data_IF_888996295986
#
_entry.id   IF_888996295986
#
_cell.length_a   1.000
_cell.length_b   1.000
_cell.length_c   1.000
_cell.angle_alpha   90.00
_cell.angle_beta   90.00
_cell.angle_gamma   90.00
#
_symmetry.space_group_name_H-M   'P 1'
#
loop_
_entity.id
_entity.type
_entity.pdbx_description
1 polymer ?
#
# COMPACT_ATOMS: atom_id res chain seq x y z
N UNK A 1 -53.49 -23.26 27.01
CA UNK A 1 -51.94 -23.10 27.06
C UNK A 1 -51.60 -23.07 25.66
N UNK A 2 -51.63 -21.24 25.23
CA UNK A 2 -51.11 -21.20 23.73
C UNK A 2 -49.77 -21.39 24.11
N UNK A 3 -49.08 -22.14 22.58
CA UNK A 3 -47.50 -22.67 22.34
C UNK A 3 -47.05 -21.05 21.80
N UNK A 4 -46.27 -20.16 22.40
CA UNK A 4 -45.80 -19.48 21.93
C UNK A 4 -44.17 -19.78 21.11
N UNK A 5 -44.25 -19.77 19.33
CA UNK A 5 -42.87 -20.06 18.78
C UNK A 5 -43.51 -18.86 17.48
N UNK A 6 -42.13 -18.02 17.79
CA UNK A 6 -41.66 -17.60 16.79
C UNK A 6 -42.31 -17.00 15.10
N UNK A 7 -42.72 -15.94 15.50
CA UNK A 7 -43.27 -14.98 14.00
C UNK A 7 -42.43 -14.14 13.56
N UNK A 8 -41.31 -14.67 13.68
CA UNK A 8 -40.05 -13.76 12.56
C UNK A 8 -39.67 -14.37 11.38
N UNK A 9 -40.91 -14.92 10.19
CA UNK A 9 -40.28 -15.07 9.35
C UNK A 9 -40.48 -14.29 8.06
N UNK A 10 -41.20 -13.23 8.48
CA UNK A 10 -41.71 -12.22 7.40
C UNK A 10 -41.51 -10.64 7.41
N UNK A 11 -39.76 -11.23 7.36
CA UNK A 11 -39.27 -9.42 6.67
C UNK A 11 -38.39 -10.25 5.47
N UNK A 12 -38.89 -10.53 4.22
CA UNK A 12 -38.12 -10.23 3.30
C UNK A 12 -38.60 -9.21 2.60
N UNK A 13 -37.66 -8.02 2.34
CA UNK A 13 -38.16 -6.81 1.27
C UNK A 13 -37.46 -7.25 0.06
N UNK A 14 -38.66 -7.19 -0.89
CA UNK A 14 -38.49 -7.24 -2.44
C UNK A 14 -38.27 -5.75 -2.83
N UNK A 15 -37.11 -5.29 -3.19
CA UNK A 15 -36.97 -4.39 -4.21
C UNK A 15 -36.95 -4.35 -5.17
N UNK A 16 -37.93 -4.47 -6.52
CA UNK A 16 -37.71 -4.17 -7.75
C UNK A 16 -37.45 -3.15 -8.23
N UNK A 17 -36.69 -2.95 -9.14
CA UNK A 17 -35.48 -2.28 -10.02
C UNK A 17 -36.39 -1.93 -11.03
N UNK A 18 -36.85 -0.33 -11.60
CA UNK A 18 -37.60 -0.32 -12.66
C UNK A 18 -36.51 -0.47 -13.56
N UNK A 19 -36.86 -1.34 -14.69
CA UNK A 19 -36.17 -1.47 -15.84
C UNK A 19 -36.19 0.19 -16.53
N UNK A 20 -35.58 1.40 -16.96
CA UNK A 20 -35.82 1.88 -18.01
C UNK A 20 -35.07 1.65 -19.30
N UNK A 21 -35.63 0.79 -19.97
CA UNK A 21 -35.83 0.61 -21.32
C UNK A 21 -35.58 2.17 -22.12
N UNK A 22 -34.74 2.30 -22.28
CA UNK A 22 -34.24 3.58 -23.40
C UNK A 22 -33.06 3.64 -24.22
N UNK A 23 -32.77 2.90 -25.27
CA UNK A 23 -32.61 3.28 -26.52
C UNK A 23 -31.96 4.52 -26.72
N UNK A 24 -30.31 4.84 -26.39
CA UNK A 24 -29.93 5.73 -27.23
C UNK A 24 -28.58 6.02 -27.39
N UNK A 25 -27.96 5.19 -28.31
CA UNK A 25 -26.56 5.45 -29.16
C UNK A 25 -26.15 6.72 -29.37
N UNK A 26 -25.25 7.08 -29.49
CA UNK A 26 -24.85 8.68 -30.19
C UNK A 26 -24.37 9.55 -30.00
N UNK A 27 -23.17 10.24 -29.18
CA UNK A 27 -22.72 11.93 -29.17
C UNK A 27 -22.91 12.56 -28.14
N UNK A 28 -21.79 12.45 -27.25
CA UNK A 28 -21.81 13.65 -26.33
C UNK A 28 -20.70 14.93 -27.22
N UNK A 29 -21.70 15.58 -27.98
CA UNK A 29 -20.88 16.95 -28.42
C UNK A 29 -21.03 17.79 -27.74
N UNK A 30 -20.10 18.31 -27.06
CA UNK A 30 -19.85 19.78 -26.29
C UNK A 30 -20.90 20.45 -26.37
N UNK A 31 -21.74 21.44 -25.41
CA UNK A 31 -22.58 22.28 -25.14
C UNK A 31 -22.00 23.10 -23.41
N UNK A 32 -21.51 23.79 -23.44
CA UNK A 32 -21.64 24.70 -22.23
C UNK A 32 -23.15 25.25 -21.95
N UNK A 33 -23.50 25.74 -20.67
CA UNK A 33 -23.95 26.96 -20.22
C UNK A 33 -24.63 26.82 -19.04
N UNK A 34 -25.27 27.39 -18.25
CA UNK A 34 -24.14 28.59 -17.13
C UNK A 34 -24.85 28.33 -15.73
N UNK A 35 -24.17 28.77 -15.03
CA UNK A 35 -24.13 28.90 -13.32
C UNK A 35 -25.20 29.10 -12.72
N UNK A 36 -25.99 28.74 -11.78
CA UNK A 36 -27.01 29.29 -10.51
C UNK A 36 -26.59 28.63 -9.53
N UNK A 37 -25.92 29.77 -8.64
CA UNK A 37 -25.88 29.18 -7.20
C UNK A 37 -27.33 29.23 -6.43
N UNK A 38 -27.31 28.12 -5.89
CA UNK A 38 -27.00 28.20 -4.27
C UNK A 38 -27.92 26.93 -3.53
N UNK A 39 -27.22 26.32 -2.13
CA UNK A 39 -27.84 25.29 -1.72
C UNK A 39 -27.76 23.95 -1.69
N UNK A 40 -27.14 22.86 -0.97
CA UNK A 40 -26.63 23.63 0.79
C UNK A 40 -26.20 22.01 1.36
N UNK A 41 -24.88 22.04 1.79
CA UNK A 41 -24.44 21.07 2.77
C UNK A 41 -24.48 19.63 2.68
N UNK A 42 -24.97 19.06 1.91
CA UNK A 42 -25.31 17.78 1.96
C UNK A 42 -24.42 16.87 0.72
N UNK A 43 -23.71 17.59 -0.04
CA UNK A 43 -23.22 17.12 -1.04
C UNK A 43 -21.55 16.97 -0.05
N UNK A 44 -21.64 17.16 0.87
CA UNK A 44 -20.13 16.52 2.12
C UNK A 44 -20.15 15.69 2.49
N UNK A 45 -21.59 14.34 1.60
CA UNK A 45 -21.03 12.95 2.77
C UNK A 45 -21.35 11.89 1.19
N UNK A 46 -20.70 11.16 1.13
CA UNK A 46 -20.40 10.39 0.17
C UNK A 46 -19.83 10.46 -1.17
N UNK A 47 -18.51 10.68 -1.35
CA UNK A 47 -18.26 10.34 -2.60
C UNK A 47 -18.01 8.64 -2.10
N UNK A 48 -18.25 7.68 -2.97
CA UNK A 48 -18.18 6.28 -3.33
C UNK A 48 -16.97 6.88 -3.82
N UNK A 49 -15.72 6.08 -3.33
CA UNK A 49 -14.38 5.80 -3.68
C UNK A 49 -14.59 4.42 -4.49
N UNK A 50 -13.96 4.96 -5.85
CA UNK A 50 -14.20 3.69 -7.17
C UNK A 50 -12.80 2.61 -5.95
N UNK A 51 -13.55 1.29 -6.32
CA UNK A 51 -12.98 0.02 -5.85
C UNK A 51 -11.69 0.11 -5.77
N UNK A 52 -11.14 -0.50 -5.22
CA UNK A 52 -9.67 -0.86 -5.66
C UNK A 52 -8.91 -1.85 -6.32
N UNK A 53 -8.91 -1.50 -7.59
CA UNK A 53 -8.27 -2.44 -8.49
C UNK A 53 -7.28 -3.23 -8.41
N UNK A 54 -7.79 -4.43 -8.86
CA UNK A 54 -6.72 -6.17 -8.86
C UNK A 54 -5.36 -5.53 -8.76
N UNK A 55 -4.97 -4.70 -9.76
CA UNK A 55 -3.27 -3.84 -9.61
C UNK A 55 -2.46 -3.41 -8.78
N UNK A 56 -3.63 -2.64 -7.81
CA UNK A 56 -3.37 -2.12 -6.65
C UNK A 56 -3.24 -3.28 -5.26
N UNK A 57 -4.41 -4.15 -5.25
CA UNK A 57 -4.56 -5.35 -4.38
C UNK A 57 -3.15 -6.07 -3.95
N UNK A 58 -2.55 -6.61 -4.81
CA UNK A 58 -1.29 -7.43 -4.58
C UNK A 58 -0.37 -6.88 -5.35
N UNK A 59 1.50 -6.57 -5.03
CA UNK A 59 2.07 -7.01 -5.67
C UNK A 59 2.56 -8.17 -6.37
N UNK A 60 3.03 -8.05 -7.32
CA UNK A 60 3.17 -9.34 -8.15
C UNK A 60 4.81 -9.45 -7.63
N UNK A 61 4.68 -11.15 -7.46
CA UNK A 61 5.80 -11.25 -7.18
C UNK A 61 7.03 -11.71 -8.55
N UNK A 62 8.01 -12.31 -7.88
CA UNK A 62 9.10 -12.66 -9.54
C UNK A 62 8.46 -13.56 -10.17
N UNK A 63 8.66 -12.83 -11.54
CA UNK A 63 8.09 -14.07 -12.35
C UNK A 63 8.77 -15.83 -12.59
N UNK A 64 9.60 -16.33 -11.51
CA UNK A 64 10.43 -16.88 -11.38
C UNK A 64 9.69 -18.10 -10.19
N UNK A 65 8.85 -17.46 -10.07
CA UNK A 65 7.91 -18.57 -8.66
C UNK A 65 6.93 -18.95 -9.15
N UNK A 66 6.87 -20.38 -8.74
CA UNK A 66 5.67 -21.47 -9.32
C UNK A 66 4.52 -21.14 -7.90
N UNK A 67 3.32 -21.74 -8.41
CA UNK A 67 2.50 -22.14 -7.50
C UNK A 67 2.79 -22.87 -6.14
N UNK A 68 3.66 -23.97 -6.47
CA UNK A 68 4.20 -24.77 -5.82
C UNK A 68 5.34 -24.24 -4.80
N UNK A 69 5.58 -23.07 -4.91
CA UNK A 69 6.30 -21.99 -3.84
C UNK A 69 5.63 -21.44 -3.20
N UNK A 70 4.28 -21.24 -3.27
CA UNK A 70 3.63 -20.55 -2.16
C UNK A 70 3.49 -21.45 -0.86
N UNK A 71 3.81 -20.29 0.35
CA UNK A 71 3.30 -20.76 1.25
C UNK A 71 2.50 -21.34 2.08
N UNK A 72 2.35 -22.37 3.13
CA UNK A 72 1.32 -23.86 3.50
C UNK A 72 0.07 -22.73 3.79
N UNK A 73 0.36 -21.49 4.82
CA UNK A 73 -0.39 -20.31 5.68
C UNK A 73 -1.22 -20.26 4.48
N UNK A 74 -0.24 -19.50 2.94
CA UNK A 74 -1.16 -19.18 2.00
C UNK A 74 -1.99 -19.74 1.11
N UNK A 75 -1.34 -20.58 1.08
CA UNK A 75 -2.64 -22.26 0.21
C UNK A 75 -3.70 -22.17 0.97
N UNK A 76 -3.51 -22.65 2.53
CA UNK A 76 -4.67 -22.77 3.32
C UNK A 76 -5.52 -21.20 3.74
N UNK A 77 -4.99 -20.20 3.27
CA UNK A 77 -5.42 -18.73 3.05
C UNK A 77 -6.80 -19.41 2.04
N UNK A 78 -6.10 -19.15 0.82
CA UNK A 78 -6.44 -19.26 -0.57
C UNK A 78 -8.15 -20.56 -0.71
N UNK A 79 -8.01 -21.54 0.09
CA UNK A 79 -8.76 -22.98 -0.05
C UNK A 79 -9.91 -22.45 1.44
N UNK A 80 -9.70 -21.45 2.40
CA UNK A 80 -10.80 -21.12 3.15
C UNK A 80 -11.15 -19.69 2.52
N UNK A 81 -10.99 -18.99 1.29
CA UNK A 81 -11.52 -18.26 0.69
C UNK A 81 -12.19 -18.34 -0.78
N UNK A 82 -12.05 -19.67 -1.15
CA UNK A 82 -11.89 -20.06 -2.50
C UNK A 82 -12.73 -21.56 -2.62
N UNK A 83 -13.19 -22.04 -1.53
CA UNK A 83 -13.94 -23.01 -1.29
C UNK A 83 -14.91 -23.42 -1.06
N UNK A 84 -15.45 -21.89 -0.62
CA UNK A 84 -16.83 -21.06 -0.18
C UNK A 84 -17.51 -21.67 -2.06
N UNK A 85 -18.69 -21.98 -1.98
CA UNK A 85 -20.12 -21.77 -3.35
C UNK A 85 -19.94 -20.37 -3.67
N UNK A 86 -20.36 -20.40 -4.86
CA UNK A 86 -20.00 -19.26 -5.49
C UNK A 86 -21.70 -18.56 -5.30
N UNK A 87 -21.59 -17.28 -4.83
CA UNK A 87 -22.89 -16.92 -4.20
C UNK A 87 -22.93 -15.19 -4.49
N UNK A 88 -23.88 -15.07 -6.02
CA UNK A 88 -23.79 -14.16 -6.54
C UNK A 88 -22.83 -13.79 -7.17
N UNK A 89 -22.43 -12.59 -7.28
CA UNK A 89 -21.20 -12.42 -8.36
C UNK A 89 -20.03 -12.79 -8.05
N UNK A 90 -19.88 -13.50 -6.06
CA UNK A 90 -18.55 -13.93 -5.79
C UNK A 90 -18.05 -15.39 -6.56
N UNK A 91 -17.16 -14.87 -7.16
CA UNK A 91 -16.11 -16.23 -7.95
C UNK A 91 -15.42 -17.14 -7.13
N UNK A 92 -15.74 -18.40 -6.95
CA UNK A 92 -14.88 -19.34 -6.56
C UNK A 92 -13.57 -20.28 -7.29
N UNK A 93 -13.20 -20.99 -6.56
CA UNK A 93 -12.30 -21.68 -6.78
C UNK A 93 -12.58 -22.33 -8.41
N UNK A 94 -13.33 -22.83 -9.13
CA UNK A 94 -13.95 -23.28 -10.51
C UNK A 94 -13.68 -22.39 -11.12
N UNK A 95 -14.10 -20.81 -11.08
CA UNK A 95 -13.70 -20.27 -12.03
C UNK A 95 -12.25 -20.10 -11.95
N UNK A 96 -11.26 -20.18 -11.15
CA UNK A 96 -9.79 -19.78 -10.74
C UNK A 96 -9.47 -20.97 -11.69
N UNK A 97 -9.80 -22.81 -11.76
CA UNK A 97 -9.48 -23.92 -12.51
C UNK A 97 -9.48 -23.30 -13.95
N UNK A 98 -10.60 -22.71 -14.18
CA UNK A 98 -11.09 -22.79 -15.84
C UNK A 98 -9.95 -21.64 -16.66
N UNK A 99 -10.01 -20.42 -15.67
CA UNK A 99 -8.77 -19.47 -16.30
C UNK A 99 -8.14 -19.66 -16.00
N UNK A 100 -7.05 -20.49 -14.90
CA UNK A 100 -6.00 -21.20 -15.00
C UNK A 100 -5.53 -22.30 -16.36
N UNK A 101 -6.41 -23.32 -16.72
CA UNK A 101 -6.66 -23.76 -17.75
C UNK A 101 -6.66 -25.29 -17.62
N UNK A 102 -7.54 -25.48 -16.43
CA UNK A 102 -7.90 -26.96 -16.47
C UNK A 102 -9.13 -27.38 -16.93
N UNK A 103 -9.31 -28.46 -17.70
CA UNK A 103 -10.57 -28.80 -18.30
C UNK A 103 -11.74 -29.41 -17.84
N UNK A 104 -12.66 -29.15 -18.74
CA UNK A 104 -13.94 -29.67 -17.59
C UNK A 104 -14.08 -30.99 -16.97
N UNK A 105 -13.42 -32.18 -17.92
CA UNK A 105 -13.50 -33.12 -17.21
C UNK A 105 -12.57 -33.45 -15.66
N UNK A 106 -11.66 -32.70 -15.66
CA UNK A 106 -10.34 -32.27 -14.38
C UNK A 106 -11.40 -31.96 -13.46
N UNK A 107 -11.78 -30.66 -13.81
CA UNK A 107 -12.90 -29.98 -12.61
C UNK A 107 -14.09 -30.66 -12.20
N UNK A 108 -14.50 -31.67 -13.14
CA UNK A 108 -15.65 -32.00 -12.44
C UNK A 108 -15.09 -33.51 -11.59
N UNK A 109 -14.05 -34.01 -11.43
CA UNK A 109 -13.47 -34.51 -10.76
C UNK A 109 -13.24 -34.20 -9.56
N UNK A 110 -12.43 -33.14 -9.83
CA UNK A 110 -12.18 -32.29 -8.49
C UNK A 110 -13.29 -31.84 -7.50
N UNK A 111 -14.48 -31.38 -8.12
CA UNK A 111 -15.94 -31.12 -7.94
C UNK A 111 -16.30 -32.49 -5.85
N UNK A 112 -15.82 -33.25 -6.96
CA UNK A 112 -16.29 -34.50 -5.89
C UNK A 112 -15.18 -34.68 -4.27
N UNK A 113 -14.57 -33.62 -4.29
CA UNK A 113 -13.34 -33.98 -3.50
C UNK A 113 -13.80 -32.73 -2.16
N UNK A 114 -13.67 -33.52 -0.97
CA UNK A 114 -13.59 -32.67 0.23
C UNK A 114 -12.93 -31.40 0.24
N UNK A 115 -11.81 -30.58 -0.12
CA UNK A 115 -10.84 -30.18 -0.81
C UNK A 115 -10.59 -29.35 -2.24
N UNK A 116 -11.39 -28.80 -2.56
CA UNK A 116 -11.28 -28.88 -4.00
C UNK A 116 -9.88 -27.62 -4.46
N UNK A 117 -9.83 -27.03 -3.88
CA UNK A 117 -9.30 -25.89 -4.39
C UNK A 117 -7.19 -26.55 -4.05
N UNK A 118 -7.03 -27.52 -2.69
CA UNK A 118 -6.08 -28.09 -2.70
C UNK A 118 -5.80 -28.87 -3.81
N UNK A 119 -6.96 -29.45 -4.27
CA UNK A 119 -6.44 -30.37 -5.99
C UNK A 119 -6.28 -29.62 -6.51
N UNK A 120 -6.54 -28.22 -7.11
CA UNK A 120 -6.57 -27.17 -7.88
C UNK A 120 -5.02 -27.30 -7.87
N UNK A 121 -4.31 -27.17 -6.87
CA UNK A 121 -2.92 -26.69 -6.69
C UNK A 121 -1.75 -27.80 -6.94
N UNK A 122 -2.70 -28.79 -6.65
CA UNK A 122 -1.35 -30.34 -7.01
C UNK A 122 -1.93 -30.43 -8.69
N UNK A 123 -3.00 -29.92 -9.17
CA UNK A 123 -3.17 -30.19 -10.73
C UNK A 123 -2.07 -28.37 -11.71
N UNK A 124 -1.69 -27.54 -10.65
CA UNK A 124 -1.39 -26.50 -11.42
C UNK A 124 0.21 -26.11 -10.48
N UNK A 125 1.04 -26.97 -9.75
CA UNK A 125 2.34 -26.66 -9.17
C UNK A 125 3.25 -25.71 -9.94
N UNK A 126 3.11 -26.28 -11.43
CA UNK A 126 4.17 -25.61 -12.27
C UNK A 126 3.90 -24.33 -12.76
N UNK A 127 2.69 -24.03 -13.10
CA UNK A 127 1.60 -22.60 -13.16
C UNK A 127 3.02 -21.44 -12.02
N UNK A 128 3.09 -20.24 -13.41
CA UNK A 128 3.46 -19.29 -12.31
C UNK A 128 2.80 -18.61 -11.57
N UNK A 129 3.28 -18.58 -10.32
CA UNK A 129 2.28 -17.62 -9.24
C UNK A 129 1.85 -16.26 -9.75
N UNK A 130 1.96 -15.50 -10.48
CA UNK A 130 1.73 -14.41 -11.27
C UNK A 130 0.24 -14.58 -11.80
N UNK A 131 0.75 -15.92 -12.50
CA UNK A 131 -0.78 -16.00 -13.61
C UNK A 131 -1.61 -16.52 -12.70
N UNK A 132 -1.36 -17.16 -11.17
CA UNK A 132 -2.61 -16.92 -10.48
C UNK A 132 -2.93 -15.69 -9.59
N UNK A 133 -2.14 -15.11 -9.76
CA UNK A 133 -2.67 -13.39 -9.08
C UNK A 133 -3.23 -12.69 -9.81
N UNK A 134 -3.31 -12.80 -11.36
CA UNK A 134 -4.22 -12.38 -12.20
C UNK A 134 -4.92 -12.80 -12.64
N UNK A 135 -5.28 -14.16 -12.24
CA UNK A 135 -6.37 -14.86 -12.37
C UNK A 135 -7.33 -14.48 -11.29
N UNK A 136 -6.73 -14.32 -9.85
CA UNK A 136 -7.83 -13.92 -8.69
C UNK A 136 -8.31 -12.77 -8.72
N UNK A 137 -6.94 -11.80 -9.63
CA UNK A 137 -7.96 -10.48 -9.79
C UNK A 137 -9.00 -10.05 -11.08
N UNK A 138 -8.73 -11.04 -12.10
CA UNK A 138 -9.73 -11.34 -13.16
C UNK A 138 -11.04 -11.44 -12.50
N UNK A 139 -11.16 -12.65 -12.04
CA UNK A 139 -12.11 -13.47 -10.95
C UNK A 139 -12.92 -12.15 -10.36
N UNK A 140 -12.29 -10.89 -10.27
CA UNK A 140 -13.09 -9.89 -9.25
C UNK A 140 -12.78 -10.48 -7.58
N UNK A 141 -11.67 -10.98 -6.90
CA UNK A 141 -11.56 -11.28 -5.98
C UNK A 141 -10.22 -10.79 -4.63
N UNK A 142 -10.91 -9.56 -5.36
CA UNK A 142 -10.01 -8.22 -4.23
C UNK A 142 -9.29 -8.55 -3.25
N UNK A 143 -11.03 -8.89 -2.24
CA UNK A 143 -10.86 -9.63 -0.97
C UNK A 143 -9.65 -10.39 -0.83
N UNK A 144 -9.50 -11.07 -1.83
CA UNK A 144 -8.20 -12.29 -1.46
C UNK A 144 -6.86 -11.41 -1.82
N UNK A 145 -7.36 -10.99 -2.44
CA UNK A 145 -5.67 -10.36 -3.54
C UNK A 145 -4.88 -9.87 -2.26
N UNK A 146 -6.19 -8.81 -0.96
CA UNK A 146 -5.53 -8.26 0.05
C UNK A 146 -4.72 -8.89 1.02
N UNK A 147 -5.67 -10.38 1.59
CA UNK A 147 -4.99 -10.62 2.16
C UNK A 147 -4.34 -11.82 1.90
N UNK A 148 -4.05 -11.99 0.90
CA UNK A 148 -2.96 -12.89 0.25
C UNK A 148 -1.62 -11.90 0.03
N UNK A 149 -1.28 -10.28 0.31
CA UNK A 149 -0.44 -9.49 0.16
C UNK A 149 0.65 -9.88 1.04
N UNK A 150 0.40 -10.07 2.34
CA UNK A 150 1.15 -9.69 3.35
C UNK A 150 2.45 -11.34 3.51
N UNK A 151 1.72 -11.96 2.69
CA UNK A 151 2.15 -13.67 2.59
C UNK A 151 3.21 -13.64 1.63
N UNK A 152 2.80 -12.89 0.36
CA UNK A 152 3.74 -13.04 -1.05
C UNK A 152 4.45 -12.14 -0.70
N UNK A 153 4.78 -10.92 0.24
CA UNK A 153 6.06 -10.33 0.62
C UNK A 153 6.90 -10.84 1.26
N UNK A 154 6.80 -12.04 1.90
CA UNK A 154 7.62 -12.58 2.75
C UNK A 154 8.56 -14.40 1.50
N UNK A 155 7.91 -14.18 0.48
CA UNK A 155 8.85 -14.67 -0.47
C UNK A 155 9.61 -14.24 -1.97
N UNK A 156 9.50 -13.03 -1.39
CA UNK A 156 10.04 -12.01 -2.41
C UNK A 156 11.50 -11.76 -1.15
N UNK A 157 11.34 -11.74 -0.28
CA UNK A 157 12.54 -11.64 0.74
C UNK A 157 13.44 -13.55 0.90
N UNK A 158 12.73 -14.27 0.64
CA UNK A 158 13.59 -15.62 0.78
C UNK A 158 14.54 -15.63 -0.17
N UNK A 159 14.22 -15.53 -1.45
CA UNK A 159 15.46 -15.73 -2.75
C UNK A 159 16.56 -14.86 -2.59
N UNK A 160 16.23 -13.32 -1.37
CA UNK A 160 17.49 -12.71 -1.59
C UNK A 160 18.62 -13.24 -0.12
N UNK A 161 18.18 -13.80 0.49
CA UNK A 161 18.95 -14.65 1.44
C UNK A 161 20.06 -16.23 0.21
N UNK A 162 19.19 -16.58 -0.18
CA UNK A 162 20.40 -17.85 -1.44
C UNK A 162 21.33 -17.46 -1.99
N UNK A 163 21.87 -15.97 -2.31
CA UNK A 163 23.13 -15.75 -3.21
C UNK A 163 24.12 -15.60 -2.11
N UNK A 164 24.34 -15.77 -0.72
CA UNK A 164 25.53 -15.73 -0.36
C UNK A 164 26.04 -17.72 0.25
N UNK A 165 27.16 -17.66 -0.35
CA UNK A 165 27.91 -18.66 -0.68
C UNK A 165 28.11 -19.50 0.73
N UNK A 166 28.07 -20.62 0.74
CA UNK A 166 28.40 -21.82 1.77
C UNK A 166 29.89 -21.58 2.12
N UNK A 167 29.69 -21.57 3.91
CA UNK A 167 30.74 -22.27 4.14
C UNK A 167 29.79 -22.85 5.57
N UNK A 168 30.36 -24.25 5.85
CA UNK A 168 29.82 -24.75 6.77
C UNK A 168 29.86 -24.29 7.94
N UNK A 169 29.12 -24.50 8.48
CA UNK A 169 28.66 -25.12 9.88
C UNK A 169 27.54 -24.88 10.72
N UNK A 170 27.04 -25.93 10.63
CA UNK A 170 25.63 -26.28 11.47
C UNK A 170 24.60 -25.54 11.97
N UNK A 171 23.31 -25.56 11.12
CA UNK A 171 22.63 -24.64 11.89
C UNK A 171 21.79 -25.26 12.65
N UNK A 172 21.87 -24.61 14.15
CA UNK A 172 20.78 -25.19 15.31
C UNK A 172 19.38 -24.73 14.95
N UNK A 173 18.72 -25.40 15.20
CA UNK A 173 17.18 -25.75 14.89
C UNK A 173 16.57 -24.52 16.03
N UNK A 174 15.78 -23.45 15.71
CA UNK A 174 15.00 -22.21 16.52
C UNK A 174 15.52 -21.40 16.23
N UNK A 175 15.19 -20.16 15.02
CA UNK A 175 15.26 -19.21 14.49
C UNK A 175 13.68 -18.86 14.01
N UNK A 176 12.87 -19.27 14.42
CA UNK A 176 11.82 -18.95 14.65
C UNK A 176 11.19 -17.26 14.34
N UNK A 177 11.04 -16.65 13.50
CA UNK A 177 11.18 -14.93 13.52
C UNK A 177 9.53 -15.28 14.15
N UNK A 178 9.47 -14.50 15.32
CA UNK A 178 8.04 -14.42 16.23
C UNK A 178 7.13 -13.86 14.99
N UNK A 179 5.92 -14.41 14.91
CA UNK A 179 4.99 -13.85 14.44
C UNK A 179 4.48 -12.62 14.48
N UNK A 180 4.14 -11.36 13.10
CA UNK A 180 3.66 -10.59 13.39
C UNK A 180 2.19 -10.57 13.93
N UNK A 181 2.05 -10.71 15.13
CA UNK A 181 0.80 -10.31 16.37
C UNK A 181 1.37 -9.48 17.02
N UNK A 182 1.77 -8.32 17.01
CA UNK A 182 1.43 -7.13 18.06
C UNK A 182 0.23 -5.73 17.27
N UNK A 183 -0.60 -6.17 17.74
CA UNK A 183 -1.16 -4.83 17.66
C UNK A 183 -1.06 -3.24 18.10
N UNK A 184 -0.85 -2.33 17.52
CA UNK A 184 -0.57 -1.45 18.41
C UNK A 184 -1.12 -1.04 19.88
N UNK A 185 -0.14 -1.31 20.84
CA UNK A 185 0.16 -1.17 22.23
C UNK A 185 0.70 0.01 22.41
N UNK A 186 0.25 0.86 23.41
CA UNK A 186 0.56 1.81 24.05
C UNK A 186 1.31 1.50 25.37
N UNK A 187 2.46 0.73 25.19
CA UNK A 187 3.28 0.65 25.88
C UNK A 187 4.53 0.91 26.31
N UNK A 188 4.78 1.89 27.10
CA UNK A 188 6.38 2.25 27.25
C UNK A 188 6.46 0.87 27.75
N UNK A 189 7.73 1.11 27.10
CA UNK A 189 9.11 0.28 27.79
C UNK A 189 10.75 0.22 27.04
N UNK A 190 11.49 0.99 27.97
CA UNK A 190 13.23 1.16 27.69
C UNK A 190 13.75 -0.12 26.52
N UNK A 191 13.92 -0.58 26.09
CA UNK A 191 15.33 -1.26 25.03
C UNK A 191 16.05 -0.58 24.63
N UNK A 192 17.05 -0.26 25.31
CA UNK A 192 18.57 0.12 24.71
C UNK A 192 19.31 -1.21 24.11
N UNK A 193 19.36 -0.93 23.31
CA UNK A 193 19.58 -1.86 22.06
C UNK A 193 21.07 -0.69 21.14
N UNK A 194 21.86 -0.38 21.74
CA UNK A 194 22.87 0.61 21.34
C UNK A 194 23.37 0.15 20.31
N UNK A 195 22.82 0.20 18.96
CA UNK A 195 23.31 -0.54 17.77
C UNK A 195 22.87 0.68 16.53
N UNK A 196 23.11 1.83 16.87
CA UNK A 196 23.41 2.54 15.40
C UNK A 196 24.15 3.88 15.78
N UNK A 197 25.44 4.36 15.02
CA UNK A 197 25.80 5.92 15.09
C UNK A 197 24.97 6.74 14.86
N UNK A 198 24.12 6.62 14.44
CA UNK A 198 23.19 7.68 14.28
C UNK A 198 22.60 7.89 15.95
N UNK A 199 22.86 8.90 16.19
CA UNK A 199 22.26 9.79 17.62
C UNK A 199 21.00 10.15 17.52
N UNK A 200 19.59 9.17 18.10
CA UNK A 200 18.27 9.93 17.62
C UNK A 200 18.18 11.48 18.12
N UNK A 201 17.52 12.35 18.26
CA UNK A 201 17.12 13.38 18.48
C UNK A 201 16.64 13.37 20.21
N UNK A 202 16.90 13.78 20.69
CA UNK A 202 16.65 13.70 22.63
C UNK A 202 14.56 14.63 22.27
N UNK A 203 14.37 15.51 21.27
CA UNK A 203 13.27 16.32 20.71
C UNK A 203 12.69 15.66 20.00
N UNK A 204 11.32 15.34 19.67
CA UNK A 204 10.07 15.66 18.43
C UNK A 204 11.20 16.10 17.53
N UNK A 205 10.92 15.09 16.18
CA UNK A 205 11.50 14.92 14.92
C UNK A 205 10.23 15.24 13.90
N UNK A 206 10.48 15.91 13.09
CA UNK A 206 9.79 15.76 11.52
C UNK A 206 11.06 15.08 10.45
N UNK A 207 10.70 14.12 9.67
CA UNK A 207 11.78 13.78 8.84
C UNK A 207 10.81 14.28 7.26
N UNK A 208 12.10 14.90 6.61
CA UNK A 208 11.36 15.10 5.32
C UNK A 208 12.11 14.08 4.18
N UNK A 209 11.11 13.50 3.54
CA UNK A 209 11.83 12.97 2.46
C UNK A 209 11.59 13.25 0.83
N UNK A 210 12.44 13.54 -0.12
CA UNK A 210 12.21 14.38 -1.14
C UNK A 210 12.89 13.25 -2.10
N UNK A 211 12.62 13.68 -3.76
CA UNK A 211 13.57 13.35 -4.78
C UNK A 211 13.99 14.40 -6.06
N UNK A 212 14.75 14.83 -5.75
CA UNK A 212 15.25 15.59 -6.69
C UNK A 212 16.40 15.71 -7.57
N UNK A 213 16.95 15.64 -8.99
CA UNK A 213 17.66 15.30 -9.95
C UNK A 213 18.20 16.71 -10.57
N UNK A 214 17.09 17.69 -10.42
CA UNK A 214 17.47 18.78 -11.33
C UNK A 214 17.99 20.04 -10.23
N UNK A 215 18.66 21.07 -10.67
CA UNK A 215 19.38 21.79 -9.85
C UNK A 215 18.11 22.85 -9.34
N UNK A 216 17.12 23.30 -9.99
CA UNK A 216 16.53 23.96 -9.56
C UNK A 216 15.47 23.43 -8.36
N UNK A 217 15.32 22.53 -8.58
CA UNK A 217 14.50 21.20 -7.41
C UNK A 217 15.21 21.20 -6.25
N UNK A 218 16.76 21.15 -6.28
CA UNK A 218 17.33 21.36 -5.18
C UNK A 218 17.52 22.61 -4.18
N UNK A 219 17.24 23.72 -5.02
CA UNK A 219 17.61 25.07 -4.51
C UNK A 219 16.18 25.16 -3.92
N UNK A 220 14.46 24.91 -4.30
CA UNK A 220 13.64 25.02 -3.38
C UNK A 220 13.35 24.09 -2.38
N UNK A 221 13.95 22.61 -2.41
CA UNK A 221 14.18 21.91 -1.09
C UNK A 221 15.28 22.91 -0.30
N UNK A 222 16.14 23.34 -0.48
CA UNK A 222 17.21 23.83 0.51
C UNK A 222 16.14 25.20 1.15
N UNK A 223 15.37 25.75 0.05
CA UNK A 223 14.70 26.86 0.58
C UNK A 223 13.51 26.53 1.63
N UNK A 224 13.07 25.38 1.43
CA UNK A 224 12.02 24.83 2.37
C UNK A 224 12.33 24.31 3.67
N UNK A 225 13.56 23.38 3.36
CA UNK A 225 14.36 23.30 4.98
C UNK A 225 14.63 24.22 5.69
N UNK A 226 14.89 25.18 5.08
CA UNK A 226 15.76 26.75 5.99
C UNK A 226 14.29 27.42 6.28
N UNK A 227 13.19 27.16 5.53
CA UNK A 227 11.86 28.32 5.89
C UNK A 227 11.30 27.14 7.38
N UNK A 228 11.39 25.71 7.06
CA UNK A 228 10.87 24.86 8.07
C UNK A 228 11.44 24.67 9.50
N UNK A 229 12.98 24.57 9.32
CA UNK A 229 13.53 24.96 10.37
C UNK A 229 13.88 26.12 11.15
N UNK A 230 13.48 27.46 10.36
CA UNK A 230 12.95 28.68 10.90
C UNK A 230 12.05 28.70 11.81
N UNK A 231 10.87 28.02 11.58
CA UNK A 231 9.51 28.15 12.13
C UNK A 231 10.23 26.99 13.52
N UNK A 232 10.78 25.91 13.37
CA UNK A 232 10.69 24.69 14.05
C UNK A 232 11.79 25.95 15.26
N UNK A 233 12.91 26.47 15.08
CA UNK A 233 13.33 27.39 15.83
C UNK A 233 12.45 28.37 16.63
N UNK A 234 11.17 29.22 16.06
CA UNK A 234 10.34 29.75 16.64
C UNK A 234 9.60 29.00 17.65
N UNK A 235 9.45 27.58 17.30
CA UNK A 235 8.25 27.06 18.22
C UNK A 235 9.11 25.98 19.40
N UNK A 236 9.85 27.31 20.26
CA UNK A 236 10.51 26.66 21.41
C UNK A 236 11.65 25.82 21.19
N UNK A 237 11.74 25.44 19.76
CA UNK A 237 13.13 24.27 19.87
C UNK A 237 12.51 23.16 20.00
N UNK A 238 11.11 22.34 19.69
CA UNK A 238 10.69 21.18 20.72
C UNK A 238 10.70 20.21 19.55
N UNK A 239 11.07 20.48 18.23
CA UNK A 239 11.17 20.18 16.93
C UNK A 239 12.43 20.06 16.24
N UNK A 240 13.13 19.18 16.02
CA UNK A 240 13.66 18.97 14.99
C UNK A 240 13.05 18.27 13.29
N UNK A 241 13.77 18.76 12.20
CA UNK A 241 14.11 18.89 11.14
C UNK A 241 15.32 18.31 10.53
N UNK A 242 14.91 16.88 9.63
CA UNK A 242 15.68 15.93 9.87
C UNK A 242 15.85 15.34 8.04
N UNK A 243 16.49 15.54 7.39
CA UNK A 243 16.71 15.17 5.86
C UNK A 243 16.46 13.97 5.75
N UNK A 244 16.10 12.85 5.32
CA UNK A 244 16.67 11.80 5.02
C UNK A 244 17.64 11.36 4.22
N UNK A 245 18.11 11.87 3.46
CA UNK A 245 19.50 11.87 2.75
C UNK A 245 20.69 12.24 4.02
N UNK A 246 20.56 12.59 4.42
CA UNK A 246 21.41 12.96 5.92
C UNK A 246 21.50 12.07 7.07
N UNK A 247 20.72 11.36 7.16
CA UNK A 247 20.32 10.77 8.59
C UNK A 247 20.39 9.15 7.96
N UNK A 248 20.92 8.44 6.91
CA UNK A 248 21.42 7.37 7.10
C UNK A 248 22.57 6.95 6.84
N UNK A 249 22.54 6.23 8.11
CA UNK A 249 24.05 5.27 8.43
C UNK A 249 24.20 3.78 7.29
N UNK A 250 24.92 4.45 6.82
CA UNK A 250 25.23 2.91 5.35
C UNK A 250 25.54 1.80 5.61
N UNK A 251 26.11 1.84 7.04
CA UNK A 251 26.16 0.43 7.59
C UNK A 251 25.41 -0.49 8.44
N UNK A 252 24.26 0.14 8.73
CA UNK A 252 22.62 -0.18 8.98
C UNK A 252 21.67 0.51 8.18
N UNK A 253 21.48 0.79 7.23
CA UNK A 253 20.63 1.39 6.50
C UNK A 253 19.00 1.14 6.57
N UNK A 254 18.84 -0.92 7.04
CA UNK A 254 17.34 -0.76 6.81
C UNK A 254 17.10 -0.85 9.04
N UNK A 255 17.59 -0.76 9.39
CA UNK A 255 17.59 -0.24 10.60
C UNK A 255 17.21 0.80 11.04
N UNK A 256 18.28 1.92 10.82
CA UNK A 256 17.91 3.32 10.66
C UNK A 256 17.19 3.64 9.79
N UNK A 257 16.39 3.12 8.94
CA UNK A 257 15.33 3.72 8.45
C UNK A 257 14.02 3.35 9.24
N UNK A 258 14.23 2.13 9.62
CA UNK A 258 12.49 1.42 10.93
C UNK A 258 12.74 2.71 11.76
N UNK A 259 13.73 3.07 12.42
CA UNK A 259 13.59 3.74 13.78
C UNK A 259 12.92 5.29 13.15
N UNK A 260 13.70 5.66 12.26
CA UNK A 260 13.74 6.99 11.81
C UNK A 260 11.85 6.94 11.47
N UNK A 261 11.34 5.95 10.71
CA UNK A 261 9.78 5.99 10.16
C UNK A 261 9.23 5.61 11.65
N UNK A 262 9.79 4.98 12.46
CA UNK A 262 8.69 4.40 13.74
C UNK A 262 8.82 5.64 14.46
N UNK A 263 9.90 6.36 15.06
CA UNK A 263 9.61 7.91 15.90
C UNK A 263 10.01 8.76 15.66
N UNK A 264 9.39 9.04 14.07
CA UNK A 264 9.00 10.51 13.56
C UNK A 264 8.09 10.94 13.83
N UNK A 265 7.20 12.05 14.21
CA UNK A 265 6.57 12.68 15.11
C UNK A 265 5.58 13.04 13.56
N UNK A 266 6.32 13.20 12.86
CA UNK A 266 5.72 13.87 11.31
C UNK A 266 6.73 13.23 10.02
N UNK A 267 5.99 12.97 8.72
CA UNK A 267 6.70 12.85 7.49
C UNK A 267 6.52 14.09 6.88
N UNK A 268 7.61 14.71 6.26
CA UNK A 268 6.58 15.75 5.08
C UNK A 268 7.39 14.93 3.82
N UNK A 269 6.80 14.30 3.15
CA UNK A 269 6.63 14.00 1.61
C UNK A 269 7.06 15.53 0.32
N UNK A 270 7.96 16.10 0.67
CA UNK A 270 8.49 16.83 -0.86
C UNK A 270 8.86 16.10 -2.09
N UNK A 271 7.36 17.03 -2.86
CA UNK A 271 7.77 16.46 -4.77
C UNK A 271 7.87 17.80 -5.40
N UNK A 272 9.03 17.64 -6.02
CA UNK A 272 9.59 18.86 -6.89
C UNK A 272 9.70 18.34 -8.31
N UNK A 273 9.71 17.13 -8.54
CA UNK A 273 9.87 16.45 -10.06
C UNK A 273 8.47 15.48 -10.16
N UNK A 274 8.42 15.20 -11.82
CA UNK A 274 7.07 13.91 -11.96
C UNK A 274 7.77 12.97 -11.92
N UNK A 275 9.25 12.82 -11.82
CA UNK A 275 9.69 11.25 -11.61
C UNK A 275 9.78 10.83 -10.50
N UNK A 276 8.98 11.31 -9.31
CA UNK A 276 8.70 10.79 -8.00
C UNK A 276 8.25 9.45 -8.34
N UNK A 277 7.06 9.08 -9.53
CA UNK A 277 6.41 8.06 -9.64
C UNK A 277 7.00 7.02 -10.13
N UNK A 278 8.29 7.46 -11.45
CA UNK A 278 9.29 5.93 -11.88
C UNK A 278 9.76 5.72 -11.26
N UNK A 279 10.58 6.90 -10.14
CA UNK A 279 11.48 6.50 -9.45
C UNK A 279 11.26 5.50 -7.89
N UNK A 280 10.32 6.14 -7.14
CA UNK A 280 9.92 5.59 -6.12
C UNK A 280 9.34 4.83 -6.10
N UNK A 281 7.52 5.81 -6.47
CA UNK A 281 6.28 4.92 -6.09
C UNK A 281 6.10 3.80 -7.07
N UNK A 282 6.37 3.10 -8.15
CA UNK A 282 6.33 2.53 -9.69
C UNK A 282 7.74 0.98 -9.43
N UNK A 283 8.61 1.29 -8.62
CA UNK A 283 9.20 0.38 -7.40
C UNK A 283 8.72 -0.71 -7.01
N UNK A 284 7.58 -0.81 -7.02
CA UNK A 284 6.56 -1.59 -6.00
C UNK A 284 6.91 -3.09 -6.92
N UNK A 285 7.37 -3.41 -8.28
CA UNK A 285 8.22 -4.79 -7.99
C UNK A 285 9.33 -5.04 -8.01
N UNK A 286 9.78 -5.61 -6.53
CA UNK A 286 10.66 -5.95 -6.10
C UNK A 286 11.52 -7.17 -7.01
N UNK A 287 11.00 -7.12 -8.18
CA UNK A 287 11.41 -8.11 -9.23
C UNK A 287 11.49 -7.30 -10.53
N UNK A 288 11.72 -6.20 -10.42
CA UNK A 288 12.44 -5.55 -11.79
C UNK A 288 13.58 -5.26 -11.01
N UNK A 289 14.50 -6.17 -11.42
CA UNK A 289 16.01 -5.69 -11.51
C UNK A 289 16.23 -4.32 -10.51
N UNK A 290 16.92 -4.75 -9.65
CA UNK A 290 17.82 -3.84 -9.52
C UNK A 290 18.86 -3.72 -10.61
N UNK A 291 18.31 -2.51 -11.73
CA UNK A 291 19.07 -2.16 -12.83
C UNK A 291 20.13 -1.60 -11.73
N UNK A 292 21.99 -2.06 -11.68
CA UNK A 292 23.06 -2.39 -11.15
C UNK A 292 23.40 -0.74 -11.63
N UNK A 293 22.66 0.49 -11.82
CA UNK A 293 22.95 1.67 -12.11
C UNK A 293 22.44 2.48 -10.61
N UNK A 294 21.36 2.19 -10.12
CA UNK A 294 20.53 2.79 -8.94
C UNK A 294 21.08 2.10 -7.78
N UNK A 295 22.75 2.83 -7.38
CA UNK A 295 23.51 2.05 -6.25
C UNK A 295 23.01 2.91 -5.05
N UNK A 296 22.26 4.13 -5.33
CA UNK A 296 22.27 4.99 -3.53
C UNK A 296 21.69 4.14 -2.15
N UNK A 297 22.15 3.87 -1.41
CA UNK A 297 21.49 3.52 -0.26
C UNK A 297 20.17 4.25 0.23
N UNK A 298 19.93 5.75 -0.36
CA UNK A 298 19.47 6.56 -0.36
C UNK A 298 17.80 6.58 -0.81
N UNK A 299 18.05 5.94 -2.12
CA UNK A 299 16.91 5.79 -3.25
C UNK A 299 16.43 4.25 -2.44
N UNK A 300 16.98 3.43 -1.99
CA UNK A 300 16.53 2.45 -1.17
C UNK A 300 15.16 2.76 -0.31
N UNK A 301 15.85 3.76 1.03
CA UNK A 301 15.61 4.26 2.09
C UNK A 301 14.37 4.78 1.99
N UNK A 302 14.43 5.41 0.70
CA UNK A 302 13.33 6.66 0.32
C UNK A 302 11.70 5.63 -0.33
N UNK A 303 12.37 4.61 -1.14
CA UNK A 303 11.34 3.36 -1.60
C UNK A 303 11.21 2.86 -0.28
N UNK A 304 11.32 2.41 0.41
CA UNK A 304 11.20 1.88 2.08
C UNK A 304 10.03 2.60 2.86
N UNK A 305 10.62 4.38 2.57
CA UNK A 305 9.33 4.90 3.51
C UNK A 305 8.09 5.48 2.93
N UNK A 306 7.92 4.91 0.95
CA UNK A 306 6.91 5.21 0.36
C UNK A 306 6.01 4.07 0.87
N UNK A 307 6.72 2.68 1.16
CA UNK A 307 5.74 1.46 1.40
C UNK A 307 5.28 1.47 2.58
N UNK A 308 6.16 2.13 3.55
CA UNK A 308 5.26 2.02 5.12
C UNK A 308 4.30 3.48 5.22
N UNK A 309 4.29 4.50 4.28
CA UNK A 309 3.37 5.84 4.20
C UNK A 309 2.56 4.64 3.94
N UNK A 310 2.31 4.28 2.68
CA UNK A 310 1.35 3.64 1.85
C UNK A 310 0.52 2.01 2.94
N UNK A 311 1.65 1.68 3.61
CA UNK A 311 1.38 0.58 4.58
C UNK A 311 0.32 0.96 5.57
N UNK A 312 0.81 2.17 6.15
CA UNK A 312 -0.02 3.38 7.43
C UNK A 312 -0.96 3.73 6.85
N UNK A 313 -1.46 4.48 5.53
CA UNK A 313 -2.68 4.77 5.01
C UNK A 313 -3.66 4.13 4.87
N UNK A 314 -3.16 2.37 4.72
CA UNK A 314 -3.94 1.88 4.60
C UNK A 314 -4.47 1.21 5.93
N UNK A 315 -3.67 0.73 6.56
CA UNK A 315 -3.76 0.20 8.31
C UNK A 315 -5.01 1.28 8.56
N UNK A 316 -4.15 2.42 8.37
CA UNK A 316 -5.34 3.77 8.90
C UNK A 316 -6.64 3.92 8.22
N UNK A 317 -7.29 3.36 7.92
CA UNK A 317 -8.96 2.81 6.83
C UNK A 317 -8.51 4.27 5.93
N UNK A 318 -7.35 4.86 5.19
CA UNK A 318 -7.21 5.40 4.22
C UNK A 318 -7.34 6.73 4.77
N UNK A 319 -6.81 6.98 5.96
CA UNK A 319 -6.45 8.36 6.75
C UNK A 319 -5.19 8.12 6.77
N UNK A 320 -4.72 9.58 6.67
CA UNK A 320 -3.25 10.21 6.86
C UNK A 320 -3.14 10.40 8.10
N UNK A 321 -2.92 10.12 9.10
CA UNK A 321 -2.43 10.77 10.27
C UNK A 321 -1.36 11.69 10.26
N UNK A 322 0.01 11.16 9.88
CA UNK A 322 1.04 11.80 10.20
C UNK A 322 2.40 12.14 9.01
N UNK A 323 2.03 11.69 7.74
CA UNK A 323 2.65 12.16 6.56
C UNK A 323 1.82 13.12 5.84
N UNK A 324 2.94 14.30 5.49
CA UNK A 324 2.26 15.83 4.69
C UNK A 324 2.69 15.91 3.37
N UNK A 325 2.52 16.00 2.22
CA UNK A 325 2.85 16.22 1.14
C UNK A 325 2.79 17.33 0.62
N UNK A 326 4.13 18.13 0.39
CA UNK A 326 4.45 19.28 -0.32
C UNK A 326 4.76 19.11 -1.67
N UNK A 327 4.00 19.86 -2.69
CA UNK A 327 4.17 19.86 -4.04
C UNK A 327 5.09 20.93 -3.94
N UNK A 328 6.15 21.49 -5.33
CA UNK A 328 7.13 22.54 -5.10
C UNK A 328 6.00 22.81 -6.31
N UNK A 329 6.33 24.71 -6.69
CA UNK A 329 5.67 25.03 -7.78
C UNK A 329 5.58 24.66 -8.79
N UNK A 330 6.87 23.75 -9.18
CA UNK A 330 7.12 23.57 -11.01
C UNK A 330 6.09 21.69 -10.92
N UNK A 331 5.31 21.25 -10.36
CA UNK A 331 4.60 20.48 -9.97
C UNK A 331 3.02 20.84 -10.23
N UNK A 332 2.94 21.18 -11.26
CA UNK A 332 1.32 21.71 -11.50
C UNK A 332 -0.15 20.53 -11.10
N UNK A 333 -0.10 19.52 -11.32
CA UNK A 333 -0.73 18.70 -10.81
C UNK A 333 -0.11 17.36 -9.64
N UNK A 334 -0.57 17.32 -8.94
CA UNK A 334 -0.23 16.26 -7.66
C UNK A 334 -1.49 14.90 -8.21
N UNK A 335 -2.34 15.30 -9.16
CA UNK A 335 -2.35 13.79 -9.55
C UNK A 335 -2.04 12.78 -10.24
N UNK A 336 -1.17 13.66 -10.85
CA UNK A 336 0.18 12.59 -12.14
C UNK A 336 1.55 12.27 -11.33
N UNK A 337 1.45 12.39 -9.98
CA UNK A 337 2.84 12.76 -9.28
C UNK A 337 2.92 11.83 -8.03
N UNK A 338 1.35 11.74 -7.81
CA UNK A 338 1.62 10.99 -6.43
C UNK A 338 0.65 9.76 -6.53
N UNK A 339 0.54 8.59 -5.55
CA UNK A 339 0.32 7.71 -5.63
C UNK A 339 -1.57 7.18 -5.80
N UNK A 340 -1.66 6.57 -6.50
CA UNK A 340 -3.43 6.48 -6.93
C UNK A 340 -4.08 6.60 -5.60
N UNK A 341 -4.88 7.57 -5.24
CA UNK A 341 -5.88 7.69 -4.06
C UNK A 341 -5.04 8.66 -3.10
N UNK A 342 -3.71 8.82 -3.01
CA UNK A 342 -3.23 9.79 -2.23
C UNK A 342 -3.22 11.21 -2.60
N UNK A 343 -3.95 11.98 -3.65
CA UNK A 343 -4.35 12.90 -4.28
C UNK A 343 -5.82 13.23 -3.86
N UNK A 344 -6.52 12.32 -3.58
CA UNK A 344 -8.18 12.73 -3.39
C UNK A 344 -8.41 12.86 -1.71
N UNK A 345 -7.40 11.97 -0.77
CA UNK A 345 -7.82 11.61 0.57
C UNK A 345 -6.37 12.40 1.58
N UNK A 346 -5.55 13.25 0.73
CA UNK A 346 -4.36 13.46 1.95
C UNK A 346 -3.91 14.70 0.97
N UNK A 347 -3.92 16.09 2.40
CA UNK A 347 -4.34 17.23 1.91
C UNK A 347 -2.88 17.64 1.23
N UNK A 348 -2.51 18.14 0.44
CA UNK A 348 -1.24 18.81 -0.92
C UNK A 348 -1.25 20.36 -0.06
N UNK A 349 -0.13 20.32 -0.36
CA UNK A 349 0.08 21.82 0.00
C UNK A 349 1.22 22.11 -1.23
N UNK A 350 0.99 23.49 -1.47
CA UNK A 350 2.25 23.89 -2.62
C UNK A 350 3.07 24.96 -2.29
N UNK A 351 4.16 24.58 -2.59
CA UNK A 351 5.41 25.86 -1.76
C UNK A 351 5.89 26.05 -3.17
N UNK A 352 6.49 27.51 -2.98
CA UNK A 352 6.78 28.41 -1.64
C UNK A 352 5.36 29.36 -1.76
N UNK A 353 4.04 28.79 -2.26
CA UNK A 353 2.63 29.88 -1.70
C UNK A 353 2.72 29.71 -0.10
N UNK A 354 2.84 30.95 0.32
CA UNK A 354 3.26 32.14 1.54
C UNK A 354 1.72 31.12 2.76
N UNK A 355 0.51 30.88 2.14
CA UNK A 355 -0.89 30.97 2.80
C UNK A 355 -0.84 29.35 3.25
N UNK A 356 -0.43 28.59 2.34
CA UNK A 356 -0.38 26.77 2.28
C UNK A 356 0.69 26.48 2.85
N UNK A 357 1.97 27.17 2.45
CA UNK A 357 3.07 27.57 4.19
C UNK A 357 2.84 27.28 4.92
N UNK A 358 1.78 28.52 5.62
CA UNK A 358 1.12 28.76 6.74
C UNK A 358 0.80 27.48 7.34
N UNK A 359 -0.30 27.01 6.84
CA UNK A 359 -1.42 26.18 7.14
C UNK A 359 -0.35 24.66 7.25
N UNK A 360 0.31 24.14 6.43
CA UNK A 360 1.38 23.59 6.53
C UNK A 360 2.20 23.08 8.20
N UNK A 361 2.73 24.42 8.18
CA UNK A 361 3.40 24.21 9.66
C UNK A 361 2.85 24.55 10.83
N UNK A 362 1.44 25.40 10.72
CA UNK A 362 0.54 24.75 11.89
C UNK A 362 0.28 23.42 12.39
N UNK A 363 -0.39 22.63 10.91
CA UNK A 363 -0.14 21.15 11.25
C UNK A 363 1.40 20.66 11.59
N UNK A 364 2.32 20.71 11.31
CA UNK A 364 3.73 20.27 12.08
C UNK A 364 4.02 20.52 12.80
N UNK A 365 3.82 21.92 13.39
CA UNK A 365 4.37 21.90 15.09
C UNK A 365 3.16 22.29 15.95
N UNK A 366 1.59 22.87 15.62
CA UNK A 366 0.92 22.22 16.43
C UNK A 366 0.40 21.08 16.60
#
# INVERSE_FOLDING_TARGET
>A
MPSEDDDLTTLTVTIALDDDDGDYGHKLHDKLLPSTTCSSALEKYYIIRSPISAKHACPLPSESFLISDLPSNAQRLLCNRLNSPAIGSMKNWLYLAALIGLKDDEISSIRQTSDPMMEVFKHVQDVSLIRLIRVIGDIGRIDVLISLRPLLHGLSAVKSKTKVVVKNNVPNRNAFLPAMNDRFDSGALTDSIKISNFQFPSKKFIIITHHETEKLNKKNLKFLLASLQSIAEKCNNNFEILDIAKCIDETNISQTARNLFKYASQIVLFISSTDYISNISNSINPTSVINNSDKSAIITVKKLFHCWMDEEYNSNGCRNLRFRIILSNTVVNGNEVLPLGWPRTTLQYTFPNTEQFKEICKRLFE
#
